data_IF_694157799678
#
_entry.id   IF_694157799678
#
_cell.length_a   1.000
_cell.length_b   1.000
_cell.length_c   1.000
_cell.angle_alpha   90.00
_cell.angle_beta   90.00
_cell.angle_gamma   90.00
#
_symmetry.space_group_name_H-M   'P 1'
#
loop_
_entity.id
_entity.type
_entity.pdbx_description
1 polymer ?
#
# COMPACT_ATOMS: atom_id res chain seq x y z
N UNK A 1 -0.72 27.69 -12.44
CA UNK A 1 -0.87 26.08 -12.87
C UNK A 1 -0.40 24.68 -12.29
N UNK A 2 -1.03 23.86 -11.50
CA UNK A 2 -0.96 23.03 -10.59
C UNK A 2 0.62 22.84 -11.02
N UNK A 3 1.86 21.98 -10.14
CA UNK A 3 2.71 21.39 -10.95
C UNK A 3 2.62 20.04 -11.05
N UNK A 4 2.72 19.67 -11.81
CA UNK A 4 2.60 18.36 -13.12
C UNK A 4 3.56 17.63 -13.09
N UNK A 5 4.21 16.22 -12.10
CA UNK A 5 4.79 15.30 -12.21
C UNK A 5 4.41 14.22 -12.76
N UNK A 6 4.72 13.60 -13.50
CA UNK A 6 4.66 12.62 -14.38
C UNK A 6 5.05 11.25 -13.28
N UNK A 7 3.69 10.12 -13.25
CA UNK A 7 4.20 9.14 -12.51
C UNK A 7 5.14 8.23 -13.00
N UNK A 8 6.57 7.89 -12.98
CA UNK A 8 7.25 6.98 -13.91
C UNK A 8 6.52 5.76 -14.52
N UNK A 9 7.21 4.94 -15.53
CA UNK A 9 6.00 4.15 -16.17
C UNK A 9 6.45 2.65 -15.13
N UNK A 10 7.34 2.52 -15.35
CA UNK A 10 8.14 1.35 -14.00
C UNK A 10 6.98 1.05 -13.16
N UNK A 11 6.77 2.09 -12.29
CA UNK A 11 5.93 2.34 -11.31
C UNK A 11 4.58 1.77 -11.46
N UNK A 12 3.63 2.11 -12.97
CA UNK A 12 2.57 1.92 -13.45
C UNK A 12 2.39 0.35 -13.62
N UNK A 13 3.80 -0.27 -14.01
CA UNK A 13 4.22 -1.98 -14.04
C UNK A 13 3.74 -2.75 -12.97
N UNK A 14 5.28 -2.16 -11.76
CA UNK A 14 4.92 -2.94 -10.78
C UNK A 14 3.45 -2.62 -9.68
N UNK A 15 2.77 -1.47 -10.08
CA UNK A 15 1.47 -1.50 -9.50
C UNK A 15 0.45 -2.10 -10.38
N UNK A 16 0.26 -2.74 -11.41
CA UNK A 16 -0.85 -3.21 -12.25
C UNK A 16 -0.69 -4.94 -11.57
N UNK A 17 1.02 -5.19 -11.54
CA UNK A 17 1.26 -6.41 -11.41
C UNK A 17 0.80 -6.59 -9.72
N UNK A 18 1.07 -5.45 -8.88
CA UNK A 18 0.83 -5.59 -7.45
C UNK A 18 -0.68 -5.78 -7.52
N UNK A 19 -1.55 -4.87 -8.18
CA UNK A 19 -2.87 -4.61 -8.11
C UNK A 19 -3.64 -6.24 -8.27
N UNK A 20 -3.00 -7.03 -9.14
CA UNK A 20 -3.55 -8.07 -10.01
C UNK A 20 -3.46 -9.07 -8.84
N UNK A 21 -2.29 -9.02 -7.70
CA UNK A 21 -1.54 -9.82 -6.93
C UNK A 21 -2.62 -10.14 -5.78
N UNK A 22 -2.88 -9.04 -5.88
CA UNK A 22 -3.84 -8.35 -3.85
C UNK A 22 -4.73 -8.83 -4.64
N UNK A 23 -5.39 -8.24 -5.68
CA UNK A 23 -7.03 -8.70 -5.78
C UNK A 23 -7.30 -10.17 -5.62
N UNK A 24 -6.30 -11.16 -6.30
CA UNK A 24 -6.50 -12.10 -6.14
C UNK A 24 -6.26 -12.81 -4.93
N UNK A 25 -5.30 -12.42 -4.23
CA UNK A 25 -5.23 -12.65 -2.51
C UNK A 25 -6.51 -12.21 -1.60
N UNK A 26 -7.67 -11.47 -2.31
CA UNK A 26 -8.20 -10.11 -1.74
C UNK A 26 -9.67 -12.29 -1.97
N UNK A 27 -9.84 -12.39 -3.12
CA UNK A 27 -10.86 -12.66 -3.67
C UNK A 27 -10.45 -14.26 -3.12
N UNK A 28 -9.30 -15.02 -2.61
CA UNK A 28 -9.20 -15.87 -2.36
C UNK A 28 -9.55 -16.06 -0.43
N UNK A 29 -9.11 -14.97 -0.03
CA UNK A 29 -9.18 -14.89 1.15
C UNK A 29 -10.81 -14.63 2.11
N UNK A 30 -11.72 -14.37 1.01
CA UNK A 30 -13.15 -13.91 1.09
C UNK A 30 -14.04 -14.84 0.43
N UNK A 31 -13.43 -15.64 -0.47
CA UNK A 31 -14.46 -16.55 -1.33
C UNK A 31 -14.31 -18.63 -0.82
N UNK A 32 -12.64 -18.69 -0.87
CA UNK A 32 -12.23 -19.96 -0.17
C UNK A 32 -11.28 -19.51 0.84
N UNK A 33 -12.08 -19.16 2.47
CA UNK A 33 -11.45 -19.14 3.55
C UNK A 33 -11.11 -20.36 4.45
N UNK A 34 -11.46 -21.43 3.71
CA UNK A 34 -11.17 -23.30 4.65
C UNK A 34 -9.70 -23.15 3.59
N UNK A 35 -9.31 -22.83 2.66
CA UNK A 35 -7.96 -23.02 2.47
C UNK A 35 -6.80 -21.95 3.01
N UNK A 36 -6.95 -20.99 3.49
CA UNK A 36 -6.33 -20.16 4.10
C UNK A 36 -5.55 -20.86 5.15
N UNK A 37 -6.03 -21.94 6.40
CA UNK A 37 -5.13 -21.90 7.56
C UNK A 37 -3.87 -22.85 6.45
N UNK A 38 -4.45 -23.90 5.46
CA UNK A 38 -3.81 -24.95 5.26
C UNK A 38 -2.52 -24.43 3.84
N UNK A 39 -2.85 -23.55 3.71
CA UNK A 39 -2.04 -23.22 2.36
C UNK A 39 -1.61 -21.47 2.61
N UNK A 40 -1.52 -20.62 3.13
CA UNK A 40 -1.28 -19.22 3.46
C UNK A 40 -0.05 -19.13 4.10
N UNK A 41 1.07 -18.39 4.16
CA UNK A 41 1.89 -18.37 5.06
C UNK A 41 1.95 -18.15 6.54
N UNK A 42 0.88 -17.66 6.97
CA UNK A 42 0.64 -17.62 8.58
C UNK A 42 -0.35 -18.42 8.91
N UNK A 43 -0.91 -18.69 9.96
CA UNK A 43 -1.62 -19.48 10.94
C UNK A 43 -2.65 -18.49 11.37
N UNK A 44 -3.76 -17.84 10.26
CA UNK A 44 -4.27 -17.07 10.14
C UNK A 44 -5.67 -17.61 10.63
N UNK A 45 -5.90 -18.17 12.13
CA UNK A 45 -7.10 -18.33 12.67
C UNK A 45 -7.26 -17.17 13.73
N UNK A 46 -8.84 -16.98 14.24
CA UNK A 46 -9.79 -17.33 13.15
C UNK A 46 -10.27 -16.96 12.23
N UNK A 47 -11.76 -17.24 11.30
CA UNK A 47 -12.14 -17.10 10.13
C UNK A 47 -12.35 -15.58 9.68
N UNK A 48 -12.08 -14.39 11.06
CA UNK A 48 -12.38 -13.06 11.50
C UNK A 48 -11.21 -12.38 11.01
N UNK A 49 -10.30 -13.04 11.43
CA UNK A 49 -8.35 -12.84 11.29
C UNK A 49 -8.49 -13.22 9.89
N UNK A 50 -8.97 -14.06 8.50
CA UNK A 50 -8.98 -13.52 7.63
C UNK A 50 -9.45 -13.19 6.66
N UNK A 51 -10.73 -12.59 7.22
CA UNK A 51 -11.18 -11.40 6.79
C UNK A 51 -11.08 -9.99 6.76
N UNK A 52 -10.36 -9.86 7.74
CA UNK A 52 -9.68 -8.44 7.84
C UNK A 52 -8.58 -8.62 7.25
N UNK A 53 -7.75 -9.90 7.24
CA UNK A 53 -6.29 -9.48 6.13
C UNK A 53 -7.03 -9.48 4.76
N UNK A 54 -8.21 -10.01 4.42
CA UNK A 54 -8.73 -10.19 3.07
C UNK A 54 -9.32 -8.82 2.54
N UNK A 55 -9.64 -8.42 3.60
CA UNK A 55 -9.79 -6.22 3.72
C UNK A 55 -8.79 -5.67 3.42
N UNK A 56 -7.45 -5.89 4.39
CA UNK A 56 -6.30 -5.38 3.76
C UNK A 56 -5.49 -5.52 2.53
N UNK A 57 -6.28 -6.48 2.00
CA UNK A 57 -5.82 -7.02 0.19
C UNK A 57 -6.57 -6.06 -0.51
N UNK A 58 -7.87 -6.04 -0.15
CA UNK A 58 -8.86 -4.88 -0.96
C UNK A 58 -8.22 -3.63 -1.17
N UNK A 59 -7.90 -3.11 0.30
CA UNK A 59 -7.14 -1.57 -0.12
C UNK A 59 -5.64 -2.19 -0.34
N UNK A 60 -4.84 -2.69 -0.19
CA UNK A 60 -3.83 -2.71 -1.46
C UNK A 60 -4.13 -2.87 -2.60
N UNK A 61 -5.20 -3.30 -3.54
CA UNK A 61 -5.36 -3.49 -4.45
C UNK A 61 -5.47 -1.77 -4.85
N UNK A 62 -6.57 -1.64 -4.29
CA UNK A 62 -6.74 -0.30 -4.37
C UNK A 62 -5.58 0.57 -4.18
N UNK A 63 -4.78 0.55 -3.22
CA UNK A 63 -3.56 1.39 -3.46
C UNK A 63 -2.90 1.06 -4.71
N UNK A 64 -2.74 0.19 -4.82
CA UNK A 64 -1.78 -0.02 -6.41
C UNK A 64 -2.40 0.24 -7.72
N UNK A 65 -3.53 0.28 -7.75
CA UNK A 65 -3.81 1.11 -8.64
C UNK A 65 -4.08 2.78 -8.37
N UNK A 66 -4.29 3.18 -7.80
CA UNK A 66 -3.81 4.74 -7.56
C UNK A 66 -2.24 5.11 -8.30
N UNK A 67 -1.26 3.91 -8.36
CA UNK A 67 0.09 4.39 -9.09
C UNK A 67 -0.54 3.74 -10.48
N UNK A 68 -1.29 3.33 -11.00
CA UNK A 68 -1.24 2.83 -12.43
C UNK A 68 -2.65 4.09 -13.22
N UNK A 69 -3.19 4.29 -12.80
CA UNK A 69 -4.67 5.27 -12.67
C UNK A 69 -3.46 6.86 -12.33
N UNK A 70 -3.28 6.83 -11.73
CA UNK A 70 -2.75 8.49 -11.24
C UNK A 70 -1.38 8.71 -12.20
N UNK A 71 -1.91 10.28 -12.69
CA UNK A 71 -1.09 11.07 -13.86
C UNK A 71 -0.07 11.78 -13.01
N UNK A 72 -0.45 12.50 -11.86
CA UNK A 72 0.28 13.27 -10.95
C UNK A 72 0.54 12.74 -10.02
N UNK A 73 2.11 12.73 -9.74
CA UNK A 73 3.00 12.16 -8.65
C UNK A 73 2.49 12.44 -7.30
N UNK A 74 2.54 13.68 -7.13
CA UNK A 74 1.95 14.85 -6.19
C UNK A 74 0.84 14.60 -5.46
N UNK A 75 -0.33 13.82 -6.29
CA UNK A 75 -0.96 13.41 -5.75
C UNK A 75 -1.27 11.87 -5.06
N UNK A 76 -0.16 11.37 -5.38
CA UNK A 76 -0.32 9.57 -4.45
C UNK A 76 0.50 9.88 -4.02
N UNK A 77 1.74 10.74 -3.56
CA UNK A 77 3.29 10.84 -2.83
C UNK A 77 3.07 10.40 -1.11
N UNK A 78 1.85 10.75 -1.25
CA UNK A 78 1.55 10.13 0.60
C UNK A 78 1.39 9.08 0.38
N UNK A 79 0.43 8.51 -0.41
CA UNK A 79 0.01 7.05 -0.64
C UNK A 79 1.63 5.96 -0.67
N UNK A 80 2.59 6.46 -1.53
CA UNK A 80 3.47 5.88 -1.56
C UNK A 80 4.53 5.89 0.26
N UNK A 81 4.14 6.68 0.95
CA UNK A 81 4.98 6.51 2.23
C UNK A 81 4.29 5.81 2.96
N UNK A 82 2.63 5.37 2.94
CA UNK A 82 1.77 4.89 3.63
C UNK A 82 1.82 3.64 3.31
N UNK A 83 2.19 3.12 1.80
CA UNK A 83 2.67 1.64 1.29
C UNK A 83 3.62 1.30 1.89
N UNK A 84 4.52 2.35 1.94
CA UNK A 84 5.94 1.86 2.72
C UNK A 84 6.20 1.46 3.76
N UNK A 85 5.71 2.46 4.48
CA UNK A 85 5.61 1.99 6.02
C UNK A 85 4.58 0.72 6.40
N UNK A 86 3.15 0.93 5.81
CA UNK A 86 2.81 -0.52 5.76
C UNK A 86 3.40 -2.06 5.61
N UNK A 87 4.73 -1.89 4.04
CA UNK A 87 5.11 -3.39 3.89
C UNK A 87 6.52 -3.34 5.06
N UNK A 88 7.04 -2.06 5.52
CA UNK A 88 8.15 -2.14 6.41
C UNK A 88 7.31 -2.88 7.66
N UNK A 89 6.44 -2.49 8.53
CA UNK A 89 5.68 -2.76 9.44
C UNK A 89 5.39 -4.77 9.00
N UNK A 90 4.68 -5.11 8.01
CA UNK A 90 4.47 -6.28 8.03
C UNK A 90 5.68 -7.29 7.80
N UNK A 91 6.88 -6.76 7.17
CA UNK A 91 8.29 -6.95 7.06
C UNK A 91 8.77 -7.25 8.63
N UNK A 92 8.74 -6.09 9.59
CA UNK A 92 8.60 -6.51 11.34
C UNK A 92 8.41 -7.37 11.30
N UNK A 93 7.08 -7.39 11.28
CA UNK A 93 5.48 -8.13 11.83
C UNK A 93 6.64 -9.94 11.46
N UNK A 94 6.94 -9.90 10.52
CA UNK A 94 6.98 -11.11 9.75
C UNK A 94 8.26 -11.78 10.54
N UNK A 95 9.28 -11.49 10.67
CA UNK A 95 10.75 -11.48 11.22
C UNK A 95 10.41 -11.21 12.45
N UNK A 96 10.02 -10.52 12.96
CA UNK A 96 9.83 -10.95 14.49
C UNK A 96 8.74 -12.69 15.07
N UNK A 97 7.77 -12.65 14.59
CA UNK A 97 7.04 -13.42 14.65
C UNK A 97 7.86 -15.01 13.53
N UNK A 98 8.73 -14.85 13.21
CA UNK A 98 9.81 -16.15 11.71
C UNK A 98 9.26 -17.35 12.45
N UNK A 99 9.34 -18.03 13.89
CA UNK A 99 8.70 -19.07 14.38
C UNK A 99 7.49 -19.27 13.84
N UNK A 100 6.38 -18.48 13.79
CA UNK A 100 5.15 -19.02 13.48
C UNK A 100 4.43 -18.96 12.00
N UNK A 101 5.50 -18.66 11.17
CA UNK A 101 5.46 -18.36 9.88
C UNK A 101 5.97 -20.62 9.35
N UNK A 102 4.58 -20.56 8.65
CA UNK A 102 5.16 -21.52 8.08
C UNK A 102 5.92 -22.01 6.64
N UNK A 103 6.66 -21.59 6.92
CA UNK A 103 7.96 -21.88 5.64
C UNK A 103 8.21 -23.24 5.24
N UNK A 104 7.25 -24.01 5.14
CA UNK A 104 7.46 -25.04 4.36
C UNK A 104 6.72 -25.09 3.22
N UNK A 105 5.76 -23.77 2.79
CA UNK A 105 4.98 -23.56 2.27
C UNK A 105 5.80 -22.82 1.20
N UNK A 106 5.66 -22.77 -0.42
CA UNK A 106 6.51 -21.25 -1.54
C UNK A 106 5.82 -20.03 -0.75
N UNK A 107 4.61 -19.81 -0.75
CA UNK A 107 3.55 -18.75 -0.29
C UNK A 107 4.79 -18.07 0.97
N UNK A 108 5.12 -18.72 1.75
CA UNK A 108 5.97 -17.73 2.85
C UNK A 108 7.15 -17.25 2.86
N UNK A 109 8.14 -17.70 1.69
CA UNK A 109 9.18 -17.37 0.62
C UNK A 109 9.02 -16.01 0.21
N UNK A 110 7.86 -16.83 -0.77
CA UNK A 110 6.99 -15.35 -1.69
C UNK A 110 7.04 -13.94 -0.84
N UNK A 111 6.31 -14.07 0.20
CA UNK A 111 5.97 -13.05 1.04
C UNK A 111 6.74 -12.32 1.37
N UNK A 112 7.93 -13.38 1.75
CA UNK A 112 9.22 -12.33 2.52
C UNK A 112 9.67 -11.66 1.50
N UNK A 113 10.26 -12.37 0.37
CA UNK A 113 10.75 -11.66 -1.02
C UNK A 113 9.95 -10.41 -1.23
N UNK A 114 8.61 -10.44 -1.49
CA UNK A 114 7.82 -9.21 -1.97
C UNK A 114 7.84 -7.72 -0.94
N UNK A 115 7.90 -8.06 0.23
CA UNK A 115 7.89 -7.42 1.42
C UNK A 115 9.57 -6.37 1.42
N UNK A 116 10.55 -7.80 0.98
CA UNK A 116 11.56 -6.89 1.01
C UNK A 116 11.87 -5.72 -0.51
N UNK A 117 10.96 -6.86 -1.74
CA UNK A 117 11.79 -6.28 -2.98
C UNK A 117 10.98 -4.87 -3.33
N UNK A 118 9.12 -4.81 -2.46
CA UNK A 118 8.47 -3.69 -2.83
C UNK A 118 8.69 -2.32 -2.13
N UNK A 119 9.52 -2.03 -1.13
CA UNK A 119 9.64 -1.13 -0.51
C UNK A 119 11.45 -0.76 -1.50
N UNK A 120 12.12 -1.74 -1.45
CA UNK A 120 13.29 -1.36 -2.68
C UNK A 120 12.65 -0.54 -4.17
N UNK A 121 12.11 -1.34 -4.55
CA UNK A 121 11.43 -0.83 -5.77
C UNK A 121 10.89 0.48 -5.83
N UNK A 122 10.25 0.87 -5.16
CA UNK A 122 9.24 1.73 -4.39
C UNK A 122 10.08 3.16 -4.37
N UNK A 123 11.36 3.45 -3.47
CA UNK A 123 12.57 3.99 -3.16
C UNK A 123 13.15 4.28 -4.37
N UNK A 124 13.89 3.18 -5.44
CA UNK A 124 14.35 3.58 -6.69
C UNK A 124 13.60 3.99 -8.03
N UNK A 125 12.61 3.66 -7.23
CA UNK A 125 11.70 4.34 -8.69
C UNK A 125 10.83 5.96 -8.61
N UNK A 126 10.56 5.98 -7.24
CA UNK A 126 10.00 7.28 -7.07
C UNK A 126 11.30 8.49 -7.47
N UNK A 127 9.99 9.30 -7.97
CA UNK A 127 10.64 10.66 -8.44
C UNK A 127 11.09 11.82 -7.36
N UNK A 128 12.45 11.45 -6.35
CA UNK A 128 12.67 12.04 -5.08
C UNK A 128 13.53 13.34 -5.70
N UNK A 129 13.64 13.49 -6.69
CA UNK A 129 14.51 14.35 -6.87
C UNK A 129 14.71 15.99 -6.18
N UNK A 130 15.09 16.83 -5.56
CA UNK A 130 15.28 18.24 -4.89
C UNK A 130 14.00 19.03 -5.21
N UNK A 131 14.24 18.94 -6.64
CA UNK A 131 13.28 19.94 -7.66
C UNK A 131 11.67 19.42 -6.98
N UNK A 132 11.56 17.91 -7.46
CA UNK A 132 10.18 17.23 -6.73
C UNK A 132 10.03 17.87 -5.59
N UNK A 133 10.62 17.60 -4.52
CA UNK A 133 10.49 17.72 -3.13
C UNK A 133 9.43 19.08 -3.29
N UNK A 134 10.79 20.09 -3.09
CA UNK A 134 10.05 21.64 -3.22
C UNK A 134 8.94 21.50 -3.95
N UNK A 135 7.64 21.15 -5.06
CA UNK A 135 6.96 21.15 -5.37
C UNK A 135 5.63 20.86 -4.23
N UNK A 136 4.60 21.25 -3.81
CA UNK A 136 4.02 21.37 -3.20
C UNK A 136 2.25 21.87 -3.95
N UNK A 137 1.53 21.18 -3.98
CA UNK A 137 -0.25 21.26 -4.20
C UNK A 137 -0.78 22.00 -3.28
N UNK A 138 -1.31 23.32 -3.71
CA UNK A 138 -2.17 24.09 -3.00
C UNK A 138 -3.78 23.86 -2.89
N UNK A 139 -3.90 24.25 -2.10
CA UNK A 139 -5.53 24.24 -2.08
C UNK A 139 -6.49 25.31 -2.78
N UNK A 140 -5.76 25.94 -4.05
CA UNK A 140 -6.56 26.76 -4.51
C UNK A 140 -7.14 27.86 -4.40
N UNK A 141 -6.89 28.22 -2.88
CA UNK A 141 -7.94 29.70 -2.32
C UNK A 141 -7.74 28.93 -0.58
N UNK A 142 -8.39 30.35 -0.22
CA UNK A 142 -7.87 30.65 0.90
C UNK A 142 -9.72 29.42 2.18
N UNK A 143 -9.05 29.54 3.05
CA UNK A 143 -10.19 28.40 3.44
C UNK A 143 -11.15 29.26 4.19
N UNK A 144 -12.71 28.86 3.77
CA UNK A 144 -13.98 29.37 4.11
C UNK A 144 -14.32 30.30 4.96
N UNK A 145 -14.47 31.17 5.11
CA UNK A 145 -13.99 32.39 6.60
C UNK A 145 -14.94 31.68 7.83
N UNK A 146 -15.82 31.37 7.44
CA UNK A 146 -17.21 30.47 8.36
C UNK A 146 -16.51 29.47 8.67
N UNK A 147 -16.29 28.87 8.16
CA UNK A 147 -14.99 27.38 8.31
C UNK A 147 -13.88 27.39 9.26
N UNK A 148 -12.87 29.03 8.82
CA UNK A 148 -12.28 29.52 10.04
C UNK A 148 -12.38 29.82 11.28
N UNK A 149 -13.72 30.41 11.37
CA UNK A 149 -14.64 30.82 12.43
C UNK A 149 -14.69 29.60 13.29
N UNK A 150 -15.27 28.63 12.91
CA UNK A 150 -15.51 27.36 13.98
C UNK A 150 -14.69 26.57 14.20
N UNK A 151 -13.33 27.10 13.13
CA UNK A 151 -12.25 26.23 13.91
C UNK A 151 -11.68 26.72 15.38
N UNK A 152 -11.77 28.13 15.21
CA UNK A 152 -11.08 28.80 16.45
C UNK A 152 -11.62 29.35 17.26
N UNK A 153 -13.16 28.79 17.80
CA UNK A 153 -13.80 28.91 18.47
C UNK A 153 -14.35 27.29 19.36
N UNK A 154 -13.79 26.17 18.28
CA UNK A 154 -13.49 24.91 18.89
C UNK A 154 -12.42 24.34 19.63
N UNK A 155 -11.71 25.36 19.80
CA UNK A 155 -10.58 25.28 20.81
C UNK A 155 -10.38 25.80 21.97
#
# INVERSE_FOLDING_TARGET
>A
MQPFVPVPRAMRGWGAIGALIAAIFAVWMFLFPSLVPSHFAWVAEPRLAQAFIGAGYVFRTAFFLQFVLARNWLNIRWTFWGNLAFTGTLLLATLWHADEMNWRFLVAHLWVIFYTYEPVTMIFTAPMGEDVRRLHLTSGGPILPWFRRFLMFAV
#
